data_IF_122640232584
#
_entry.id   IF_122640232584
#
_cell.length_a   1.000
_cell.length_b   1.000
_cell.length_c   1.000
_cell.angle_alpha   90.00
_cell.angle_beta   90.00
_cell.angle_gamma   90.00
#
_symmetry.space_group_name_H-M   'P 1'
#
loop_
_entity.id
_entity.type
_entity.pdbx_description
1 polymer ?
#
# COMPACT_ATOMS: atom_id res chain seq x y z
N UNK A 1 12.74 -1.10 -20.55
CA UNK A 1 12.29 -1.72 -19.43
C UNK A 1 13.67 -2.33 -18.86
N UNK A 2 14.72 -1.77 -17.80
CA UNK A 2 15.30 -2.08 -17.24
C UNK A 2 14.82 -2.35 -16.00
N UNK A 3 15.49 -4.01 -15.35
CA UNK A 3 15.21 -4.61 -14.36
C UNK A 3 16.20 -3.72 -13.06
N UNK A 4 15.58 -2.87 -12.07
CA UNK A 4 16.04 -2.32 -11.24
C UNK A 4 16.33 -3.28 -10.19
N UNK A 5 17.37 -3.83 -9.96
CA UNK A 5 17.99 -4.62 -8.97
C UNK A 5 18.40 -4.19 -7.59
N UNK A 6 17.30 -4.19 -7.05
CA UNK A 6 17.33 -3.98 -5.68
C UNK A 6 18.16 -4.45 -4.68
N UNK A 7 19.19 -4.12 -3.94
CA UNK A 7 20.05 -4.62 -2.79
C UNK A 7 18.79 -5.54 -1.88
N UNK A 8 19.40 -6.88 -1.15
CA UNK A 8 18.12 -7.60 -0.44
C UNK A 8 18.75 -6.48 1.11
N UNK A 9 17.35 -6.16 1.38
CA UNK A 9 17.13 -5.87 3.02
C UNK A 9 17.12 -4.08 3.23
N UNK A 10 17.38 -3.78 1.70
CA UNK A 10 16.91 -2.07 1.92
C UNK A 10 15.45 -1.90 1.34
N UNK A 11 14.68 -1.82 2.34
CA UNK A 11 12.68 -1.74 2.05
C UNK A 11 13.06 -0.15 1.74
N UNK A 12 13.62 0.84 2.11
CA UNK A 12 13.80 2.33 2.25
C UNK A 12 14.15 2.75 0.37
N UNK A 13 14.70 2.07 -0.66
CA UNK A 13 14.76 1.50 -1.51
C UNK A 13 13.64 1.42 -2.87
N UNK A 14 12.81 0.95 -2.11
CA UNK A 14 11.83 0.08 -2.62
C UNK A 14 10.27 1.26 -2.58
N UNK A 15 10.45 1.37 -3.80
CA UNK A 15 8.93 2.49 -3.63
C UNK A 15 7.36 1.78 -2.89
N UNK A 16 7.62 0.83 -3.31
CA UNK A 16 6.16 0.00 -2.60
C UNK A 16 6.01 0.35 -1.42
N UNK A 17 7.25 0.37 -0.72
CA UNK A 17 7.55 0.38 1.21
C UNK A 17 6.54 1.95 1.78
N UNK A 18 6.84 3.02 0.68
CA UNK A 18 5.99 3.93 0.55
C UNK A 18 4.74 4.08 0.97
N UNK A 19 4.25 3.49 -0.23
CA UNK A 19 2.55 3.14 -0.60
C UNK A 19 2.65 2.24 0.54
N UNK A 20 2.98 1.19 1.18
CA UNK A 20 2.32 -0.15 2.15
C UNK A 20 2.36 1.09 3.24
N UNK A 21 3.50 1.88 3.54
CA UNK A 21 3.42 2.91 4.99
C UNK A 21 2.13 3.75 4.63
N UNK A 22 1.92 4.42 3.92
CA UNK A 22 0.69 5.63 3.74
C UNK A 22 -0.34 4.85 4.18
N UNK A 23 -0.58 2.91 3.33
CA UNK A 23 -1.73 2.33 3.18
C UNK A 23 -2.25 2.55 4.64
N UNK A 24 -1.06 1.43 5.30
CA UNK A 24 -0.82 0.99 6.92
C UNK A 24 -1.89 2.42 7.82
N UNK A 25 -0.75 3.58 7.64
CA UNK A 25 -1.58 4.50 8.36
C UNK A 25 -2.58 5.34 7.95
N UNK A 26 -3.24 5.20 7.23
CA UNK A 26 -4.49 6.56 6.39
C UNK A 26 -5.85 5.29 6.64
N UNK A 27 -5.67 4.43 5.73
CA UNK A 27 -6.93 3.12 5.79
C UNK A 27 -7.04 2.27 6.22
N UNK A 28 -6.16 1.57 7.31
CA UNK A 28 -5.79 0.15 7.45
C UNK A 28 -5.15 -0.22 9.11
N UNK A 29 -5.46 1.19 9.71
CA UNK A 29 -4.84 1.62 10.92
C UNK A 29 -6.52 1.52 11.32
N UNK A 30 -6.56 0.29 12.28
CA UNK A 30 -7.93 0.24 13.76
C UNK A 30 -8.83 0.13 12.32
N UNK A 31 -9.39 -0.79 11.51
CA UNK A 31 -10.66 -1.28 10.41
C UNK A 31 -10.34 -2.78 10.97
N UNK A 32 -11.65 -3.28 11.63
CA UNK A 32 -11.68 -4.67 11.31
C UNK A 32 -12.64 -4.93 10.32
N UNK A 33 -11.45 -6.24 9.43
CA UNK A 33 -12.40 -6.37 8.39
C UNK A 33 -13.24 -7.70 8.54
N UNK A 34 -14.46 -7.60 7.89
CA UNK A 34 -15.67 -8.53 8.21
C UNK A 34 -15.45 -9.93 7.06
N UNK A 35 -15.48 -9.29 6.08
CA UNK A 35 -15.37 -10.32 4.95
C UNK A 35 -13.94 -9.96 3.88
N UNK A 36 -13.59 -10.99 3.05
CA UNK A 36 -12.38 -10.91 1.65
C UNK A 36 -12.67 -9.73 1.09
N UNK A 37 -14.49 -10.03 1.02
CA UNK A 37 -14.69 -8.73 0.09
C UNK A 37 -14.49 -7.21 0.56
N UNK A 38 -14.60 -7.16 1.92
CA UNK A 38 -14.25 -5.91 2.42
C UNK A 38 -12.87 -5.65 2.53
N UNK A 39 -12.33 -6.58 2.54
CA UNK A 39 -10.58 -6.38 2.35
C UNK A 39 -10.38 -5.54 1.01
N UNK A 40 -10.80 -6.49 0.14
CA UNK A 40 -10.57 -5.86 -1.28
C UNK A 40 -10.78 -4.83 -2.08
N UNK A 41 -12.32 -4.50 -1.48
CA UNK A 41 -12.89 -2.99 -1.94
C UNK A 41 -11.83 -2.32 -0.76
N UNK A 42 -11.61 -1.84 0.45
CA UNK A 42 -11.15 -1.31 1.01
C UNK A 42 -9.54 -1.20 0.41
N UNK A 43 -8.35 -1.96 -0.05
CA UNK A 43 -7.39 -1.88 -0.61
C UNK A 43 -7.85 -1.05 -2.05
N UNK A 44 -8.81 -1.24 -2.76
CA UNK A 44 -9.40 -0.44 -3.79
C UNK A 44 -9.73 1.00 -3.74
N UNK A 45 -10.38 1.81 -2.89
CA UNK A 45 -10.67 3.04 -1.97
C UNK A 45 -9.39 3.36 -1.45
N UNK A 46 -8.78 2.39 -0.95
CA UNK A 46 -7.11 2.92 -0.44
C UNK A 46 -6.08 3.38 -1.07
N UNK A 47 -6.35 2.16 -2.46
CA UNK A 47 -5.49 2.78 -3.88
C UNK A 47 -6.06 4.36 -4.52
N UNK A 48 -6.94 4.27 -4.72
CA UNK A 48 -7.89 5.39 -5.31
C UNK A 48 -7.31 6.44 -4.63
N UNK A 49 -7.88 6.61 -3.18
CA UNK A 49 -7.60 7.70 -2.28
C UNK A 49 -5.90 8.26 -2.50
N UNK A 50 -4.70 6.90 -2.63
CA UNK A 50 -3.76 7.67 -2.85
C UNK A 50 -3.12 8.19 -4.08
N UNK A 51 -4.01 7.68 -4.81
CA UNK A 51 -3.31 8.13 -6.03
C UNK A 51 -4.12 9.84 -6.48
N UNK A 52 -5.16 9.73 -5.87
CA UNK A 52 -6.08 10.85 -5.83
C UNK A 52 -5.03 12.35 -4.80
N UNK A 53 -4.03 11.99 -4.04
CA UNK A 53 -3.21 12.61 -2.82
C UNK A 53 -2.02 12.99 -3.56
N UNK A 54 -1.47 12.16 -4.68
CA UNK A 54 0.10 12.26 -5.00
C UNK A 54 -0.48 13.21 -6.48
#
# INVERSE_FOLDING_TARGET
>A
MGIIHIPPYSPELNPIEQVWSWLRQNEIVNRSFADYEDIVDMCSIAWNNFVANT
#
